data_IF_985646838619
#
_entry.id   IF_985646838619
#
_cell.length_a   1.000
_cell.length_b   1.000
_cell.length_c   1.000
_cell.angle_alpha   90.00
_cell.angle_beta   90.00
_cell.angle_gamma   90.00
#
_symmetry.space_group_name_H-M   'P 1'
#
loop_
_entity.id
_entity.type
_entity.pdbx_description
1 polymer ?
#
# COMPACT_ATOMS: atom_id res chain seq x y z
N UNK A 1 25.09 -2.88 0.09
CA UNK A 1 26.25 -1.86 0.50
C UNK A 1 27.02 -2.12 2.06
N UNK A 2 28.59 -1.43 1.67
CA UNK A 2 29.55 -1.94 2.60
C UNK A 2 29.36 -1.93 3.66
N UNK A 3 29.86 -2.84 4.81
CA UNK A 3 30.08 -2.73 6.33
C UNK A 3 29.81 -1.28 6.72
N UNK A 4 30.86 -0.67 6.46
CA UNK A 4 31.04 0.50 6.79
C UNK A 4 30.28 1.56 6.66
N UNK A 5 29.08 1.32 5.50
CA UNK A 5 28.33 2.18 5.10
C UNK A 5 26.52 1.82 6.29
N UNK A 6 26.89 1.00 5.56
CA UNK A 6 25.36 0.40 6.72
C UNK A 6 25.60 0.42 8.47
N UNK A 7 26.38 0.46 8.66
CA UNK A 7 27.09 0.72 10.27
C UNK A 7 26.85 1.76 10.78
N UNK A 8 26.62 2.82 10.05
CA UNK A 8 26.48 4.17 10.04
C UNK A 8 25.22 4.62 10.78
N UNK A 9 24.99 5.10 12.27
CA UNK A 9 23.85 4.81 12.81
C UNK A 9 23.88 6.45 13.63
N UNK A 10 22.25 6.77 13.10
CA UNK A 10 22.32 8.27 13.04
C UNK A 10 22.13 8.43 14.95
N UNK A 11 21.45 9.67 15.48
CA UNK A 11 21.57 10.07 16.54
C UNK A 11 20.43 9.86 17.61
N UNK A 12 19.70 8.36 16.87
CA UNK A 12 18.44 7.63 17.78
C UNK A 12 18.76 6.36 17.42
N UNK A 13 20.08 6.17 16.57
CA UNK A 13 20.69 4.44 16.80
C UNK A 13 20.19 3.86 16.18
N UNK A 14 19.48 4.03 14.79
CA UNK A 14 19.18 3.33 13.56
C UNK A 14 20.44 3.58 12.44
N UNK A 15 20.19 2.34 12.45
CA UNK A 15 21.66 2.26 11.17
C UNK A 15 21.27 2.26 10.05
N UNK A 16 21.72 2.70 9.05
CA UNK A 16 21.55 3.13 7.42
C UNK A 16 20.77 1.79 7.01
N UNK A 17 20.92 0.71 7.05
CA UNK A 17 19.84 -0.51 7.14
C UNK A 17 18.34 -0.52 7.18
N UNK A 18 17.70 0.58 8.40
CA UNK A 18 16.81 0.36 9.01
C UNK A 18 16.36 1.61 7.86
N UNK A 19 16.92 2.38 7.36
CA UNK A 19 16.50 3.73 6.80
C UNK A 19 16.26 3.00 5.25
N UNK A 20 17.15 2.34 4.43
CA UNK A 20 16.90 1.86 3.66
C UNK A 20 15.88 0.92 3.18
N UNK A 21 15.30 0.10 4.54
CA UNK A 21 14.38 -0.95 4.78
C UNK A 21 12.98 -0.07 4.67
N UNK A 22 12.89 1.61 5.82
CA UNK A 22 11.85 2.47 5.46
C UNK A 22 11.87 3.00 3.52
N UNK A 23 13.02 2.99 2.70
CA UNK A 23 12.76 3.51 1.51
C UNK A 23 12.11 2.46 0.44
N UNK A 24 12.32 1.30 0.96
CA UNK A 24 12.33 -0.10 0.33
C UNK A 24 10.42 0.14 0.44
N UNK A 25 10.16 0.18 1.92
CA UNK A 25 8.23 0.52 1.51
C UNK A 25 7.89 1.49 1.18
N UNK A 26 7.98 2.92 1.31
CA UNK A 26 7.71 3.83 0.20
C UNK A 26 7.55 3.81 -1.05
N UNK A 27 8.76 3.61 -1.62
CA UNK A 27 8.89 3.33 -3.31
C UNK A 27 7.96 2.39 -3.95
N UNK A 28 7.65 1.42 -3.84
CA UNK A 28 6.06 0.77 -4.42
C UNK A 28 4.87 1.20 -3.36
N UNK A 29 5.14 2.29 -3.22
CA UNK A 29 3.62 3.34 -2.50
C UNK A 29 3.35 4.59 -3.51
N UNK A 30 4.45 5.24 -3.20
CA UNK A 30 4.62 6.55 -3.95
C UNK A 30 5.50 7.02 -4.81
N UNK A 31 6.35 5.48 -5.59
CA UNK A 31 7.74 6.18 -6.36
C UNK A 31 8.44 7.09 -6.02
N UNK A 32 8.23 7.19 -4.90
CA UNK A 32 9.76 8.31 -4.36
C UNK A 32 10.00 7.53 -2.62
N UNK A 33 10.78 8.72 -2.28
CA UNK A 33 11.35 8.85 -0.85
C UNK A 33 11.80 10.27 -0.43
N UNK A 34 11.50 10.30 1.00
CA UNK A 34 12.28 11.51 1.67
C UNK A 34 13.39 11.63 2.52
N UNK A 35 14.47 11.89 2.74
CA UNK A 35 15.24 11.61 3.47
C UNK A 35 16.08 13.05 3.61
N UNK A 36 15.90 13.22 5.50
CA UNK A 36 16.30 14.65 6.18
C UNK A 36 18.21 14.21 6.51
N UNK A 37 18.75 15.11 5.84
CA UNK A 37 20.11 15.26 5.40
C UNK A 37 20.62 16.53 7.11
N UNK A 38 21.10 15.63 7.78
CA UNK A 38 22.05 16.52 9.17
C UNK A 38 23.08 16.49 8.72
N UNK A 39 23.98 18.05 9.03
CA UNK A 39 25.29 18.32 8.67
C UNK A 39 25.81 18.28 10.11
N UNK A 40 27.07 17.67 9.76
CA UNK A 40 28.36 17.53 10.94
C UNK A 40 28.63 19.61 11.05
N UNK A 41 29.59 19.67 12.14
CA UNK A 41 30.21 20.86 12.26
C UNK A 41 31.69 20.97 11.09
N UNK A 42 31.36 20.36 10.11
CA UNK A 42 32.67 20.15 9.23
C UNK A 42 32.02 20.96 8.01
N UNK A 43 30.27 20.54 7.91
CA UNK A 43 29.53 21.09 6.67
C UNK A 43 29.11 19.53 5.66
N UNK A 44 29.91 18.35 6.48
CA UNK A 44 29.57 17.51 5.67
C UNK A 44 28.16 16.58 6.19
N UNK A 45 27.50 15.93 5.62
CA UNK A 45 26.35 14.95 5.60
C UNK A 45 26.50 14.31 6.76
N UNK A 46 26.46 13.81 7.40
CA UNK A 46 26.34 12.91 8.64
C UNK A 46 25.22 12.07 9.03
N UNK A 47 24.27 12.62 9.04
CA UNK A 47 23.34 11.45 9.14
C UNK A 47 22.16 11.86 8.69
N UNK A 48 21.18 10.48 7.91
CA UNK A 48 19.46 10.92 7.12
C UNK A 48 18.51 10.12 7.99
N UNK A 49 17.49 10.74 8.09
CA UNK A 49 16.47 10.85 8.89
C UNK A 49 15.19 10.23 7.70
N UNK A 50 14.51 9.07 7.36
CA UNK A 50 13.57 8.75 6.85
C UNK A 50 12.38 9.67 7.04
N UNK A 51 11.62 9.70 6.15
CA UNK A 51 10.09 10.81 6.45
C UNK A 51 9.43 10.08 5.57
N UNK A 52 8.14 9.97 6.10
CA UNK A 52 6.93 9.25 5.50
C UNK A 52 6.96 10.29 4.18
N UNK A 53 6.67 9.75 3.22
CA UNK A 53 6.47 10.58 1.95
C UNK A 53 5.17 10.96 1.87
N UNK A 54 4.10 10.72 2.36
CA UNK A 54 2.80 11.45 2.39
C UNK A 54 2.85 12.59 3.43
N UNK A 55 3.79 13.19 4.29
CA UNK A 55 4.09 14.16 5.16
C UNK A 55 4.92 15.16 4.28
N UNK A 56 5.37 15.17 3.02
CA UNK A 56 6.20 15.84 2.43
C UNK A 56 5.48 16.96 1.27
N UNK A 57 5.21 18.22 1.66
CA UNK A 57 4.76 18.87 1.02
C UNK A 57 5.63 19.92 0.30
N UNK A 58 5.69 20.37 -1.16
CA UNK A 58 6.21 21.49 -1.90
C UNK A 58 5.92 22.84 -1.76
N UNK A 59 7.44 23.44 -1.18
CA UNK A 59 6.69 24.82 -0.84
C UNK A 59 6.85 25.77 -2.29
N UNK A 60 5.66 26.16 -3.02
CA UNK A 60 5.86 26.76 -4.21
C UNK A 60 5.88 28.16 -4.40
N UNK A 61 6.65 28.77 -5.05
CA UNK A 61 7.02 30.42 -4.92
C UNK A 61 7.01 30.97 -6.75
N UNK A 62 7.05 31.83 -6.43
CA UNK A 62 6.94 32.48 -8.00
C UNK A 62 7.85 31.77 -9.01
N UNK A 63 9.06 31.55 -8.63
CA UNK A 63 10.17 30.71 -9.08
C UNK A 63 9.87 29.75 -9.69
N UNK A 64 9.20 28.80 -8.69
CA UNK A 64 8.38 27.46 -9.44
C UNK A 64 7.68 27.39 -10.84
N UNK A 65 7.17 28.40 -11.04
CA UNK A 65 6.47 28.84 -12.39
C UNK A 65 7.44 28.66 -13.80
N UNK A 66 8.45 29.48 -13.02
CA UNK A 66 9.38 29.56 -14.31
C UNK A 66 10.55 28.35 -14.66
N UNK A 67 11.03 28.16 -13.69
CA UNK A 67 12.27 26.94 -13.55
C UNK A 67 11.69 25.32 -13.34
N UNK A 68 10.44 25.05 -12.74
CA UNK A 68 9.37 24.35 -12.13
C UNK A 68 10.92 23.13 -11.29
N UNK A 69 11.65 23.90 -10.12
CA UNK A 69 12.64 23.41 -9.15
C UNK A 69 11.64 24.04 -7.74
N UNK A 70 11.73 22.83 -6.86
CA UNK A 70 11.37 23.00 -6.00
C UNK A 70 12.61 23.31 -5.13
N UNK A 71 12.76 24.73 -4.33
CA UNK A 71 13.60 24.76 -3.24
C UNK A 71 13.60 24.82 -2.08
N UNK A 72 12.02 24.74 -1.42
CA UNK A 72 11.91 24.08 0.31
C UNK A 72 10.64 23.44 0.24
N UNK A 73 10.65 22.22 1.29
CA UNK A 73 9.49 21.39 1.44
C UNK A 73 9.35 21.46 2.62
N UNK A 74 8.35 21.59 3.46
CA UNK A 74 7.39 21.66 4.46
C UNK A 74 6.93 20.08 4.93
N UNK A 75 7.02 19.11 5.94
CA UNK A 75 7.13 18.20 6.38
C UNK A 75 6.31 18.18 7.93
N UNK A 76 4.66 17.55 7.31
CA UNK A 76 4.09 17.73 8.36
C UNK A 76 3.10 16.24 8.35
N UNK A 77 2.74 15.97 9.54
CA UNK A 77 2.37 14.60 9.78
C UNK A 77 0.42 14.69 9.19
N UNK A 78 -0.06 15.72 9.79
CA UNK A 78 -1.49 15.93 9.70
C UNK A 78 -2.07 17.08 8.69
N UNK A 79 -2.27 17.19 7.51
CA UNK A 79 -2.51 17.75 6.52
C UNK A 79 -3.85 17.76 6.53
N UNK A 80 -5.05 17.02 7.07
CA UNK A 80 -6.03 17.16 6.55
C UNK A 80 -7.08 17.80 7.61
N UNK A 81 -6.23 18.03 9.07
CA UNK A 81 -6.38 19.43 9.42
C UNK A 81 -6.29 20.56 8.98
N UNK A 82 -5.13 20.74 8.56
CA UNK A 82 -5.00 22.10 7.92
C UNK A 82 -5.30 22.58 6.76
N UNK A 83 -6.21 24.06 7.39
CA UNK A 83 -6.93 24.92 6.56
C UNK A 83 -5.70 25.14 5.59
N UNK A 84 -6.05 24.71 4.14
CA UNK A 84 -4.94 24.99 3.16
C UNK A 84 -4.79 26.24 2.81
N UNK A 85 -5.71 27.39 2.85
CA UNK A 85 -5.55 28.41 2.99
C UNK A 85 -4.99 29.43 4.09
N UNK A 86 -4.75 29.00 4.79
CA UNK A 86 -4.00 29.59 5.73
C UNK A 86 -2.17 29.52 5.09
N UNK A 87 -2.10 30.53 4.35
CA UNK A 87 -0.34 30.66 4.15
C UNK A 87 0.36 30.96 5.23
N UNK A 88 0.09 31.36 6.33
CA UNK A 88 0.74 31.82 7.43
C UNK A 88 0.90 30.17 8.21
N UNK A 89 0.71 29.81 8.16
CA UNK A 89 0.06 28.57 8.88
C UNK A 89 1.75 27.88 9.63
N UNK A 90 1.85 27.89 10.49
CA UNK A 90 3.41 27.90 11.17
C UNK A 90 3.56 26.46 11.86
N UNK A 91 2.66 25.18 11.03
CA UNK A 91 2.32 23.71 10.85
C UNK A 91 3.01 23.41 10.42
N UNK A 92 4.42 22.08 10.91
CA UNK A 92 5.64 21.67 10.43
C UNK A 92 6.60 22.25 10.07
N UNK A 93 7.40 21.51 9.62
CA UNK A 93 8.67 21.97 9.69
C UNK A 93 9.53 22.40 7.88
N UNK A 94 9.93 23.53 7.58
CA UNK A 94 10.29 23.84 6.44
C UNK A 94 11.59 23.50 6.25
N UNK A 95 11.94 22.81 4.98
CA UNK A 95 13.31 22.31 5.19
C UNK A 95 14.12 22.76 3.66
N UNK A 96 14.67 23.51 3.47
CA UNK A 96 15.47 23.62 2.22
C UNK A 96 15.87 22.46 1.31
N UNK A 97 15.40 22.54 0.29
CA UNK A 97 15.97 21.45 -0.59
C UNK A 97 17.79 20.80 -0.58
N UNK A 98 17.98 19.45 -0.47
CA UNK A 98 19.28 18.96 -0.53
C UNK A 98 19.95 19.75 -1.80
N UNK A 99 20.89 20.79 -1.12
CA UNK A 99 22.00 21.16 -1.92
C UNK A 99 23.11 21.17 -1.02
N UNK A 100 24.09 20.54 -1.35
CA UNK A 100 25.76 20.47 -0.29
C UNK A 100 26.38 21.65 -0.37
N UNK A 101 26.23 22.39 -1.79
CA UNK A 101 26.39 23.29 -2.07
C UNK A 101 26.52 24.76 -1.16
N UNK A 102 24.84 24.63 -1.08
CA UNK A 102 24.55 25.81 -1.06
C UNK A 102 24.36 25.67 0.71
N UNK A 103 24.81 25.04 1.55
CA UNK A 103 24.68 24.49 2.89
C UNK A 103 25.46 25.63 3.79
N UNK A 104 26.24 26.45 3.45
CA UNK A 104 27.01 27.62 4.49
C UNK A 104 26.46 28.72 3.81
N UNK A 105 25.69 28.90 2.85
CA UNK A 105 24.85 30.14 2.69
C UNK A 105 23.60 30.09 3.62
N UNK A 106 23.03 28.70 3.13
CA UNK A 106 21.40 28.41 4.26
C UNK A 106 22.15 28.82 5.72
N UNK A 107 23.10 28.28 6.20
CA UNK A 107 23.27 28.56 7.56
C UNK A 107 23.54 29.93 7.95
N UNK A 108 23.89 31.04 7.05
CA UNK A 108 24.08 32.14 7.12
C UNK A 108 22.97 32.95 7.63
N UNK A 109 21.47 32.24 6.82
CA UNK A 109 20.54 32.79 6.75
C UNK A 109 19.51 32.39 7.78
N UNK A 110 19.65 31.23 8.21
CA UNK A 110 19.83 30.62 9.81
C UNK A 110 20.24 31.12 11.11
N UNK A 111 21.11 31.97 10.51
CA UNK A 111 21.65 32.87 11.53
C UNK A 111 22.86 31.11 12.81
N UNK A 112 23.07 30.45 12.14
CA UNK A 112 24.39 29.64 12.20
C UNK A 112 23.64 28.18 11.89
N UNK A 113 25.04 27.20 12.43
CA UNK A 113 24.55 25.85 11.97
C UNK A 113 23.86 25.46 13.12
N UNK A 114 23.61 25.75 14.25
CA UNK A 114 23.02 25.19 15.15
C UNK A 114 21.59 25.04 14.92
N UNK A 115 21.20 26.16 14.45
CA UNK A 115 19.62 27.05 13.81
C UNK A 115 18.87 26.43 12.42
N UNK A 116 20.08 25.53 11.70
CA UNK A 116 19.82 25.19 10.48
C UNK A 116 19.49 23.57 10.97
N UNK A 117 17.43 23.40 10.22
CA UNK A 117 17.05 22.46 10.18
C UNK A 117 17.57 20.85 9.84
N UNK A 118 18.49 21.11 8.64
CA UNK A 118 18.95 20.14 7.59
C UNK A 118 18.40 20.70 6.30
N UNK A 119 18.60 19.63 5.99
CA UNK A 119 18.01 19.51 4.09
C UNK A 119 17.30 18.54 3.81
N UNK A 120 16.13 18.63 3.18
CA UNK A 120 15.49 17.48 2.55
C UNK A 120 16.03 17.21 1.33
N UNK A 121 16.09 15.66 1.34
CA UNK A 121 16.72 15.21 -0.22
C UNK A 121 15.45 14.00 -0.74
N UNK A 122 14.69 14.42 -1.56
CA UNK A 122 13.61 14.46 -2.22
C UNK A 122 13.72 13.38 -3.69
N UNK A 123 13.81 12.52 -3.13
CA UNK A 123 13.58 11.32 -4.19
C UNK A 123 12.32 10.92 -5.36
N UNK A 124 12.27 11.30 -6.53
CA UNK A 124 11.40 11.21 -7.43
C UNK A 124 11.37 10.02 -8.64
N UNK A 125 10.61 8.69 -8.53
CA UNK A 125 11.52 8.21 -9.78
C UNK A 125 10.45 8.09 -10.94
N UNK A 126 9.68 10.00 -10.62
CA UNK A 126 8.69 9.45 -12.24
C UNK A 126 9.41 10.82 -12.95
N UNK A 127 8.91 11.05 -14.00
CA UNK A 127 9.19 11.99 -14.67
C UNK A 127 8.38 13.87 -14.02
N UNK A 128 7.25 13.35 -13.57
CA UNK A 128 6.12 14.20 -13.18
C UNK A 128 6.76 15.13 -11.65
N UNK A 129 6.79 16.52 -11.82
CA UNK A 129 6.89 16.96 -10.55
C UNK A 129 5.88 17.67 -10.39
N UNK A 130 5.55 18.50 -8.81
CA UNK A 130 6.55 18.06 -7.98
C UNK A 130 6.46 16.55 -7.37
N UNK A 131 5.28 16.17 -7.51
CA UNK A 131 5.38 14.62 -6.94
C UNK A 131 5.12 13.87 -8.06
N UNK A 132 5.72 12.62 -8.04
CA UNK A 132 5.52 11.22 -8.17
C UNK A 132 4.23 10.66 -8.44
N UNK A 133 4.16 10.10 -9.78
CA UNK A 133 2.55 9.34 -9.72
C UNK A 133 2.53 8.18 -9.07
N UNK A 134 1.94 7.52 -8.47
CA UNK A 134 1.69 6.52 -7.59
C UNK A 134 1.31 5.42 -8.94
N UNK A 135 2.56 3.89 -8.79
CA UNK A 135 2.20 3.05 -9.36
C UNK A 135 0.71 2.32 -9.46
N UNK A 136 -0.51 2.45 -8.58
CA UNK A 136 -1.64 2.15 -7.86
C UNK A 136 -2.48 3.24 -8.68
N UNK A 137 -1.88 3.98 -9.57
CA UNK A 137 -2.77 5.42 -9.71
C UNK A 137 -3.67 4.76 -11.09
N UNK A 138 -2.59 4.13 -11.28
CA UNK A 138 -3.48 3.12 -13.11
C UNK A 138 -4.65 2.36 -12.72
N UNK A 139 -4.67 1.50 -11.75
CA UNK A 139 -5.19 0.46 -11.03
C UNK A 139 -6.38 0.99 -9.88
N UNK A 140 -6.72 2.05 -9.63
CA UNK A 140 -7.43 2.83 -8.54
C UNK A 140 -8.92 1.59 -8.58
N UNK A 141 -8.97 2.15 -9.72
CA UNK A 141 -10.53 1.35 -10.08
C UNK A 141 -10.99 -0.03 -9.80
N UNK A 142 -10.16 -0.89 -10.04
CA UNK A 142 -9.53 -2.31 -9.83
C UNK A 142 -9.63 -2.82 -8.11
N UNK A 143 -8.88 -1.85 -7.71
CA UNK A 143 -8.28 -1.70 -6.12
C UNK A 143 -9.81 -1.32 -5.42
N UNK A 144 -10.58 -0.26 -5.93
CA UNK A 144 -11.93 0.24 -5.52
C UNK A 144 -13.13 -1.72 -5.89
N UNK A 145 -13.03 -2.15 -6.95
CA UNK A 145 -13.76 -3.02 -7.07
C UNK A 145 -13.72 -4.03 -5.92
N UNK A 146 -12.03 -4.40 -5.62
CA UNK A 146 -11.51 -5.65 -4.88
C UNK A 146 -12.21 -5.30 -3.51
N UNK A 147 -12.00 -3.87 -2.98
CA UNK A 147 -12.38 -3.49 -1.71
C UNK A 147 -13.85 -3.72 -1.53
N UNK A 148 -14.64 -3.47 -2.52
CA UNK A 148 -16.07 -3.30 -2.84
C UNK A 148 -16.32 -4.61 -2.62
N UNK A 149 -15.68 -5.92 -3.28
CA UNK A 149 -15.90 -7.29 -3.44
C UNK A 149 -15.96 -7.81 -1.82
N UNK A 150 -15.05 -6.95 -1.18
CA UNK A 150 -14.52 -7.82 0.47
C UNK A 150 -15.94 -7.48 1.28
N UNK A 151 -16.29 -6.03 1.13
CA UNK A 151 -17.57 -6.05 1.77
C UNK A 151 -18.66 -5.99 1.62
N UNK A 152 -18.68 -6.46 0.48
CA UNK A 152 -19.73 -7.24 -0.49
C UNK A 152 -19.85 -8.58 1.05
N UNK A 153 -18.55 -9.34 0.81
CA UNK A 153 -18.56 -10.45 1.51
C UNK A 153 -18.55 -10.64 2.85
N UNK A 154 -18.46 -9.45 3.33
CA UNK A 154 -18.19 -9.20 4.59
C UNK A 154 -19.48 -9.19 4.83
N UNK A 155 -20.53 -8.25 4.83
CA UNK A 155 -21.62 -7.92 5.03
C UNK A 155 -22.64 -9.19 4.62
N UNK A 156 -21.98 -10.10 4.02
CA UNK A 156 -22.73 -10.81 3.37
C UNK A 156 -23.01 -12.23 4.74
N UNK A 157 -21.40 -12.32 5.40
CA UNK A 157 -21.27 -12.80 6.01
C UNK A 157 -21.84 -12.66 7.63
N UNK A 158 -21.89 -11.46 7.68
CA UNK A 158 -22.31 -10.48 9.17
C UNK A 158 -23.56 -10.63 9.17
N UNK A 159 -23.95 -10.58 8.03
CA UNK A 159 -25.60 -10.83 7.98
C UNK A 159 -26.33 -12.05 7.70
N UNK A 160 -25.50 -12.95 7.49
CA UNK A 160 -26.06 -14.38 7.27
C UNK A 160 -27.20 -14.37 6.10
N UNK A 161 -26.62 -13.59 4.76
CA UNK A 161 -28.15 -13.45 3.70
C UNK A 161 -27.41 -13.51 2.25
N UNK A 162 -27.52 -14.52 1.52
CA UNK A 162 -27.01 -14.57 0.23
C UNK A 162 -28.03 -14.19 -0.82
N UNK A 163 -29.50 -13.76 -0.09
CA UNK A 163 -30.66 -12.63 -0.97
C UNK A 163 -31.24 -12.36 -0.12
N UNK A 164 -32.07 -10.55 -0.72
CA UNK A 164 -33.20 -10.24 0.01
C UNK A 164 -34.73 -11.62 0.01
N UNK A 165 -34.76 -11.44 0.74
CA UNK A 165 -35.94 -12.37 0.92
C UNK A 165 -37.04 -11.29 1.30
N UNK A 166 -38.16 -11.22 0.35
CA UNK A 166 -39.10 -10.75 0.76
C UNK A 166 -40.66 -11.40 1.73
N UNK A 167 -40.46 -11.29 2.59
CA UNK A 167 -41.68 -11.94 3.65
C UNK A 167 -42.96 -11.17 3.27
N UNK A 168 -43.94 -11.70 2.51
CA UNK A 168 -45.73 -10.99 2.08
C UNK A 168 -46.14 -11.90 3.59
N UNK A 169 -47.52 -11.39 3.94
CA UNK A 169 -48.07 -11.44 4.97
C UNK A 169 -49.40 -10.64 4.50
N UNK A 170 -50.02 -11.67 4.98
CA UNK A 170 -51.54 -10.86 5.29
C UNK A 170 -52.12 -9.82 5.94
N UNK A 171 -53.20 -9.01 6.80
CA UNK A 171 -53.72 -8.33 7.63
C UNK A 171 -53.55 -8.73 9.02
N UNK A 172 -52.85 -8.40 9.71
CA UNK A 172 -53.25 -8.53 11.23
C UNK A 172 -54.45 -8.01 11.52
N UNK A 173 -55.30 -8.70 12.44
CA UNK A 173 -56.12 -8.25 13.64
C UNK A 173 -56.14 -7.13 14.65
N UNK A 174 -54.85 -7.14 14.92
CA UNK A 174 -54.22 -5.89 15.97
C UNK A 174 -53.24 -5.25 15.69
N UNK A 175 -52.89 -4.04 16.30
CA UNK A 175 -51.32 -3.17 15.99
C UNK A 175 -50.45 -4.51 16.97
N UNK A 176 -50.79 -4.98 17.96
CA UNK A 176 -50.02 -5.64 18.80
C UNK A 176 -49.32 -6.60 18.14
N UNK A 177 -50.04 -7.51 17.22
CA UNK A 177 -49.75 -8.85 16.80
C UNK A 177 -48.94 -8.27 15.40
N UNK A 178 -48.94 -7.01 14.93
CA UNK A 178 -48.05 -6.82 13.98
C UNK A 178 -46.75 -6.40 14.48
N UNK A 179 -46.83 -6.29 15.63
CA UNK A 179 -45.56 -5.69 16.49
C UNK A 179 -44.75 -6.76 17.01
N UNK A 180 -45.64 -7.77 17.50
CA UNK A 180 -45.20 -8.84 17.89
C UNK A 180 -44.49 -9.73 16.65
N UNK A 181 -45.06 -9.54 15.65
CA UNK A 181 -44.33 -10.31 14.39
C UNK A 181 -43.22 -9.53 13.80
N UNK A 182 -42.82 -8.22 13.57
CA UNK A 182 -41.75 -7.39 13.14
C UNK A 182 -40.72 -8.03 14.81
N UNK A 183 -40.96 -8.08 15.68
CA UNK A 183 -40.06 -8.62 16.94
C UNK A 183 -39.22 -10.05 16.57
N UNK A 184 -40.64 -10.81 16.37
CA UNK A 184 -40.03 -11.93 15.58
C UNK A 184 -39.91 -12.36 14.31
N UNK A 185 -39.33 -11.48 13.38
CA UNK A 185 -38.55 -11.71 12.29
C UNK A 185 -37.40 -10.94 12.41
N UNK A 186 -37.09 -9.84 13.37
CA UNK A 186 -35.83 -8.98 13.74
C UNK A 186 -34.86 -10.30 14.50
N UNK A 187 -35.65 -11.34 15.25
CA UNK A 187 -35.00 -12.73 16.36
C UNK A 187 -34.59 -13.43 15.35
N UNK A 188 -35.15 -13.49 14.27
CA UNK A 188 -34.85 -14.60 13.28
C UNK A 188 -33.53 -13.89 12.02
N UNK A 189 -33.48 -12.69 12.11
CA UNK A 189 -32.44 -12.14 11.30
C UNK A 189 -30.83 -12.18 12.03
N UNK A 190 -30.71 -13.42 12.58
CA UNK A 190 -29.16 -14.31 12.94
C UNK A 190 -28.77 -13.24 13.77
N UNK A 191 -27.50 -13.21 14.36
CA UNK A 191 -27.27 -13.05 15.34
C UNK A 191 -26.67 -11.76 15.92
N UNK A 192 -26.82 -10.44 15.08
CA UNK A 192 -27.29 -9.43 15.10
C UNK A 192 -28.41 -8.31 14.61
N UNK A 193 -29.65 -8.98 14.12
CA UNK A 193 -30.88 -8.37 13.36
C UNK A 193 -29.70 -8.00 11.98
N UNK A 194 -29.38 -8.89 11.17
CA UNK A 194 -28.58 -8.70 10.18
C UNK A 194 -29.02 -9.28 8.90
N UNK A 195 -30.31 -9.64 8.89
CA UNK A 195 -30.71 -10.17 7.71
C UNK A 195 -31.55 -8.82 6.73
N UNK A 196 -31.91 -8.88 5.93
CA UNK A 196 -32.28 -7.49 5.21
C UNK A 196 -33.69 -8.48 4.32
N UNK A 197 -34.96 -8.40 5.51
CA UNK A 197 -35.89 -9.20 5.13
C UNK A 197 -36.73 -7.64 4.69
N UNK A 198 -37.26 -7.64 3.73
CA UNK A 198 -38.46 -6.88 3.74
C UNK A 198 -39.95 -7.38 3.77
N UNK A 199 -40.58 -6.78 4.72
CA UNK A 199 -42.11 -7.13 5.08
C UNK A 199 -42.55 -6.37 4.20
N UNK A 200 -43.92 -6.89 3.44
CA UNK A 200 -44.77 -6.02 2.37
C UNK A 200 -46.36 -6.99 2.90
N UNK A 201 -46.94 -6.02 2.80
CA UNK A 201 -48.04 -6.40 2.97
C UNK A 201 -48.70 -7.01 1.54
N UNK A 202 -49.71 -8.23 1.57
CA UNK A 202 -49.94 -8.33 0.62
C UNK A 202 -51.75 -8.99 0.60
N UNK A 203 -52.08 -7.87 0.35
CA UNK A 203 -53.63 -7.86 0.16
C UNK A 203 -54.36 -9.75 0.16
N UNK A 204 -54.00 -10.30 -1.44
CA UNK A 204 -54.12 -11.74 -1.85
C UNK A 204 -53.30 -13.17 -0.68
N UNK A 205 -52.48 -12.51 0.27
CA UNK A 205 -52.04 -13.20 1.48
C UNK A 205 -53.01 -13.67 2.62
N UNK A 206 -53.51 -14.92 2.47
CA UNK A 206 -54.60 -15.37 3.49
C UNK A 206 -55.67 -15.49 3.45
N UNK A 207 -56.52 -15.13 1.99
CA UNK A 207 -57.84 -15.39 1.16
C UNK A 207 -57.06 -16.65 0.97
N UNK A 208 -58.25 -17.98 1.39
CA UNK A 208 -58.68 -18.98 0.55
C UNK A 208 -57.68 -19.79 0.36
N UNK A 209 -57.34 -20.78 0.95
CA UNK A 209 -55.96 -21.82 0.28
C UNK A 209 -54.48 -21.43 -0.09
N UNK A 210 -54.06 -20.32 0.47
CA UNK A 210 -53.37 -19.86 0.95
C UNK A 210 -52.67 -19.43 1.91
N UNK A 211 -51.34 -19.15 2.17
CA UNK A 211 -50.50 -19.41 3.68
C UNK A 211 -50.98 -18.21 4.03
N UNK A 212 -50.95 -17.52 5.19
CA UNK A 212 -50.85 -16.16 6.34
C UNK A 212 -49.87 -15.55 5.59
N UNK A 213 -48.39 -16.34 5.47
CA UNK A 213 -47.17 -15.94 5.34
C UNK A 213 -46.31 -16.49 4.11
N UNK A 214 -46.04 -15.74 3.07
CA UNK A 214 -45.12 -15.73 2.03
C UNK A 214 -43.79 -15.25 2.19
N UNK A 215 -42.74 -16.63 1.88
CA UNK A 215 -41.42 -16.00 1.58
C UNK A 215 -41.27 -16.53 0.58
N UNK A 216 -41.06 -14.82 -0.14
CA UNK A 216 -40.33 -15.14 -1.70
C UNK A 216 -38.86 -14.98 -1.39
N UNK A 217 -37.86 -15.43 -2.21
CA UNK A 217 -36.33 -15.05 -2.65
C UNK A 217 -36.41 -14.38 -3.76
N UNK A 218 -35.74 -12.91 -3.56
CA UNK A 218 -35.38 -12.37 -4.49
C UNK A 218 -33.93 -11.98 -4.22
N UNK A 219 -33.16 -12.65 -5.26
CA UNK A 219 -32.38 -12.66 -5.68
C UNK A 219 -31.50 -13.76 -6.53
N UNK A 220 -30.41 -13.66 -7.06
CA UNK A 220 -29.62 -14.61 -7.66
C UNK A 220 -28.43 -15.24 -6.47
N UNK A 221 -28.61 -16.41 -6.53
CA UNK A 221 -27.34 -17.16 -5.56
C UNK A 221 -25.94 -16.39 -5.70
N UNK A 222 -25.23 -16.36 -5.00
CA UNK A 222 -23.82 -15.75 -5.44
C UNK A 222 -23.27 -17.03 -6.38
N UNK A 223 -22.90 -16.80 -7.34
CA UNK A 223 -22.50 -18.04 -8.47
C UNK A 223 -21.14 -17.50 -7.55
N UNK A 224 -20.56 -18.56 -7.18
CA UNK A 224 -18.49 -18.72 -6.80
C UNK A 224 -17.90 -18.42 -7.39
N UNK A 225 -18.36 -19.44 -9.09
CA UNK A 225 -17.20 -18.67 -10.10
C UNK A 225 -17.65 -17.22 -10.48
N UNK A 226 -18.46 -16.74 -10.51
CA UNK A 226 -18.62 -15.25 -11.44
C UNK A 226 -18.00 -14.44 -10.39
N UNK A 227 -18.25 -14.72 -8.98
CA UNK A 227 -17.01 -13.67 -8.16
C UNK A 227 -15.80 -14.23 -8.31
N UNK A 228 -15.29 -15.81 -8.38
CA UNK A 228 -13.72 -16.11 -8.73
C UNK A 228 -13.36 -15.35 -10.15
N UNK A 229 -14.44 -14.96 -11.09
CA UNK A 229 -14.18 -14.86 -12.16
C UNK A 229 -13.62 -13.12 -12.48
N UNK A 230 -14.11 -12.56 -11.56
CA UNK A 230 -13.85 -11.00 -11.25
C UNK A 230 -12.84 -10.82 -10.49
N UNK A 231 -12.68 -11.74 -9.39
CA UNK A 231 -11.13 -11.21 -8.48
C UNK A 231 -9.86 -11.64 -9.09
N UNK A 232 -10.12 -12.55 -9.61
CA UNK A 232 -8.94 -13.14 -9.87
C UNK A 232 -7.76 -12.47 -11.05
N UNK A 233 -8.92 -11.61 -12.06
CA UNK A 233 -8.00 -10.37 -12.98
C UNK A 233 -7.24 -9.10 -12.02
N UNK A 234 -8.77 -8.57 -11.46
CA UNK A 234 -8.37 -7.55 -10.55
C UNK A 234 -7.12 -8.08 -9.29
N UNK A 235 -6.82 -8.61 -8.99
CA UNK A 235 -5.52 -8.74 -7.97
C UNK A 235 -4.64 -9.11 -8.70
N UNK A 236 -4.20 -9.61 -10.56
CA UNK A 236 -3.57 -9.67 -11.11
C UNK A 236 -3.02 -8.57 -11.47
N UNK A 237 -4.20 -7.32 -11.92
CA UNK A 237 -3.54 -6.28 -12.39
C UNK A 237 -3.02 -5.10 -11.35
N UNK A 238 -3.62 -5.27 -9.87
CA UNK A 238 -3.16 -4.59 -9.13
C UNK A 238 -1.33 -5.18 -8.71
N UNK A 239 -1.37 -6.24 -8.90
CA UNK A 239 0.18 -7.12 -8.72
C UNK A 239 0.94 -6.45 -9.13
N UNK A 240 0.23 -6.26 -11.13
CA UNK A 240 1.27 -6.01 -12.24
C UNK A 240 1.55 -4.33 -12.06
N UNK A 241 0.75 -3.85 -11.13
CA UNK A 241 1.10 -2.30 -11.35
C UNK A 241 2.44 -2.18 -10.36
N UNK A 242 2.61 -2.85 -9.51
CA UNK A 242 3.20 -2.79 -8.19
C UNK A 242 4.97 -3.89 -8.98
N UNK A 243 5.56 -3.07 -9.82
CA UNK A 243 7.16 -3.37 -9.94
C UNK A 243 6.97 -5.01 -10.97
N UNK A 244 5.82 -4.85 -11.59
CA UNK A 244 5.40 -6.18 -12.30
C UNK A 244 6.01 -7.63 -11.71
N UNK A 245 5.43 -7.75 -10.17
CA UNK A 245 5.88 -9.20 -9.40
C UNK A 245 4.85 -9.81 -10.41
N UNK A 246 5.42 -11.05 -10.43
CA UNK A 246 5.22 -12.62 -10.99
C UNK A 246 4.31 -12.72 -9.93
N UNK A 247 2.79 -13.13 -10.21
CA UNK A 247 1.60 -13.71 -9.67
C UNK A 247 1.60 -14.91 -8.72
N UNK A 248 2.87 -15.91 -9.71
CA UNK A 248 3.10 -17.08 -8.24
C UNK A 248 4.34 -16.88 -7.26
N UNK A 249 4.71 -15.64 -7.43
CA UNK A 249 5.36 -15.46 -6.41
C UNK A 249 4.65 -15.27 -4.88
N UNK A 250 3.42 -14.45 -5.29
CA UNK A 250 2.54 -14.17 -4.34
C UNK A 250 1.73 -14.75 -3.90
N UNK A 251 0.83 -15.71 -4.82
CA UNK A 251 0.44 -17.19 -4.83
C UNK A 251 0.87 -17.86 -4.95
N UNK A 252 1.37 -19.43 -4.33
CA UNK A 252 2.00 -20.50 -4.62
C UNK A 252 0.82 -21.34 -5.10
N UNK A 253 -0.45 -21.38 -4.60
CA UNK A 253 -1.37 -22.30 -5.23
C UNK A 253 -1.82 -22.18 -6.69
N UNK A 254 -1.20 -21.15 -7.66
CA UNK A 254 -1.06 -20.89 -9.16
C UNK A 254 0.14 -21.34 -9.56
N UNK A 255 0.90 -22.11 -8.49
CA UNK A 255 2.16 -23.03 -9.46
C UNK A 255 1.95 -24.44 -9.53
N UNK A 256 1.59 -24.24 -10.56
CA UNK A 256 1.14 -26.48 -11.06
C UNK A 256 2.07 -27.42 -10.83
N UNK A 257 2.00 -27.59 -9.42
CA UNK A 257 3.44 -28.69 -8.98
C UNK A 257 3.34 -29.71 -9.44
N UNK A 258 2.72 -30.09 -10.81
CA UNK A 258 3.22 -31.57 -11.77
C UNK A 258 4.33 -30.50 -12.67
N UNK A 259 4.60 -29.46 -13.29
CA UNK A 259 5.53 -29.06 -14.06
C UNK A 259 6.31 -27.91 -13.60
N UNK A 260 6.10 -27.60 -12.37
CA UNK A 260 7.74 -26.23 -11.67
C UNK A 260 8.41 -26.94 -10.70
N UNK A 261 9.31 -27.59 -11.96
CA UNK A 261 10.68 -27.42 -11.08
C UNK A 261 10.82 -26.17 -10.42
N UNK A 262 11.73 -26.61 -9.53
CA UNK A 262 11.96 -25.20 -9.16
C UNK A 262 13.05 -24.11 -9.88
N UNK A 263 13.14 -24.32 -10.98
CA UNK A 263 13.78 -23.61 -11.90
C UNK A 263 12.94 -22.84 -12.57
N UNK A 264 11.48 -22.48 -12.26
CA UNK A 264 10.56 -21.34 -13.09
C UNK A 264 10.41 -20.70 -11.93
N UNK A 265 10.47 -21.21 -10.59
CA UNK A 265 10.38 -20.30 -9.08
C UNK A 265 11.31 -19.33 -9.30
N UNK A 266 12.73 -19.60 -9.64
CA UNK A 266 14.15 -19.18 -9.47
C UNK A 266 14.02 -17.82 -10.90
N UNK A 267 13.97 -18.58 -12.00
CA UNK A 267 13.88 -17.83 -13.49
C UNK A 267 12.39 -16.84 -12.97
N UNK A 268 11.79 -16.80 -12.13
CA UNK A 268 10.21 -15.62 -11.92
C UNK A 268 11.19 -14.66 -10.99
N UNK A 269 12.05 -15.22 -10.06
CA UNK A 269 13.10 -15.07 -8.97
C UNK A 269 13.52 -13.69 -9.86
N UNK A 270 14.64 -14.28 -10.64
CA UNK A 270 15.59 -13.30 -11.42
C UNK A 270 14.91 -12.06 -12.13
N UNK A 271 13.78 -12.72 -13.21
CA UNK A 271 13.16 -11.45 -13.73
C UNK A 271 12.32 -10.58 -12.65
N UNK A 272 12.17 -11.19 -11.96
CA UNK A 272 11.46 -9.75 -10.86
C UNK A 272 12.96 -9.08 -9.99
N UNK A 273 13.64 -9.31 -9.81
CA UNK A 273 14.91 -8.92 -9.30
C UNK A 273 15.90 -8.09 -10.24
N UNK A 274 15.47 -8.36 -11.35
CA UNK A 274 16.28 -7.62 -12.47
C UNK A 274 15.29 -6.17 -12.84
N UNK A 275 14.33 -6.29 -12.51
CA UNK A 275 13.12 -5.28 -12.72
C UNK A 275 13.39 -3.97 -11.71
N UNK A 276 13.62 -4.58 -10.46
CA UNK A 276 13.94 -3.43 -9.46
C UNK A 276 15.61 -3.22 -9.55
N UNK A 277 16.40 -3.60 -10.62
CA UNK A 277 18.14 -3.08 -10.90
C UNK A 277 18.06 -1.75 -10.83
N UNK A 278 17.10 -0.93 -11.59
CA UNK A 278 17.11 0.51 -12.04
C UNK A 278 16.77 1.15 -10.34
N UNK A 279 15.71 0.54 -9.43
CA UNK A 279 15.60 1.02 -8.32
C UNK A 279 16.70 1.14 -7.14
N UNK A 280 16.75 -0.25 -7.28
CA UNK A 280 18.74 -0.41 -6.67
C UNK A 280 19.63 0.95 -6.64
N UNK A 281 19.69 0.52 -8.56
CA UNK A 281 20.84 1.34 -9.13
C UNK A 281 20.70 2.97 -8.63
N UNK A 282 19.62 3.41 -8.01
CA UNK A 282 19.08 4.80 -8.26
C UNK A 282 19.26 5.36 -6.98
N UNK A 283 18.64 4.23 -5.77
CA UNK A 283 18.99 4.89 -4.41
C UNK A 283 20.68 4.35 -4.20
N UNK A 284 21.75 3.64 -4.54
CA UNK A 284 22.89 3.79 -4.56
C UNK A 284 23.61 4.68 -4.85
N UNK A 285 23.03 5.59 -6.23
CA UNK A 285 23.38 6.49 -6.85
C UNK A 285 23.07 7.78 -5.77
N UNK A 286 21.75 8.02 -5.31
CA UNK A 286 21.37 8.50 -4.24
C UNK A 286 22.17 8.91 -2.69
N UNK A 287 22.33 7.55 -2.41
CA UNK A 287 23.18 7.61 -1.22
C UNK A 287 24.71 7.99 -1.71
N UNK A 288 25.38 7.68 -2.76
CA UNK A 288 26.69 8.13 -2.88
C UNK A 288 26.66 9.67 -2.97
N UNK A 289 25.59 10.48 -3.48
CA UNK A 289 25.49 11.88 -3.80
C UNK A 289 25.51 12.03 -2.44
N UNK A 290 24.26 11.91 -1.27
CA UNK A 290 24.14 12.21 -0.22
C UNK A 290 25.66 12.41 0.21
N UNK A 291 26.14 11.03 0.89
CA UNK A 291 27.22 11.45 1.76
C UNK A 291 28.52 11.46 1.13
N UNK A 292 28.69 12.10 -0.14
CA UNK A 292 29.92 12.23 -1.02
C UNK A 292 31.17 10.95 -0.91
N UNK A 293 30.25 9.91 -1.36
CA UNK A 293 30.92 8.41 -1.30
C UNK A 293 31.19 8.10 -2.23
N UNK A 294 31.86 6.95 -3.06
CA UNK A 294 32.43 6.36 -3.83
C UNK A 294 31.14 5.47 -4.25
N UNK A 295 30.54 5.65 -5.42
CA UNK A 295 29.15 4.35 -5.82
C UNK A 295 29.30 3.43 -5.45
N UNK A 296 30.56 3.14 -5.61
CA UNK A 296 30.96 1.30 -5.40
C UNK A 296 30.42 0.71 -4.15
N UNK A 297 31.15 2.05 -3.14
CA UNK A 297 30.68 1.63 -1.51
C UNK A 297 29.07 1.82 -1.42
N UNK A 298 28.28 2.31 -1.99
CA UNK A 298 26.91 2.37 -1.75
C UNK A 298 25.80 1.48 -2.61
N UNK A 299 26.75 0.29 -3.19
CA UNK A 299 26.25 -0.53 -4.60
C UNK A 299 25.03 -1.76 -3.44
N UNK A 300 24.13 -1.43 -4.20
CA UNK A 300 22.81 -2.75 -3.43
C UNK A 300 23.46 -4.06 -4.28
N UNK A 301 24.39 -4.70 -3.96
CA UNK A 301 24.28 -5.95 -4.52
C UNK A 301 23.79 -7.39 -4.67
N UNK A 302 23.41 -7.31 -5.76
CA UNK A 302 22.09 -8.70 -5.68
C UNK A 302 22.78 -10.10 -5.53
N UNK A 303 22.85 -10.47 -4.46
CA UNK A 303 23.84 -11.87 -4.65
C UNK A 303 22.81 -12.74 -4.93
N UNK A 304 23.01 -13.82 -6.05
CA UNK A 304 22.37 -14.15 -6.44
C UNK A 304 22.52 -15.71 -5.95
N UNK A 305 23.66 -15.92 -5.70
CA UNK A 305 24.57 -16.80 -4.97
C UNK A 305 23.89 -17.87 -3.87
N UNK A 306 23.70 -16.60 -3.02
CA UNK A 306 23.36 -16.74 -1.47
C UNK A 306 22.02 -17.02 -0.99
N UNK A 307 21.37 -17.16 -2.48
CA UNK A 307 19.85 -18.05 -2.25
C UNK A 307 19.51 -18.66 -3.13
N UNK A 308 20.33 -19.75 -3.10
CA UNK A 308 20.05 -21.28 -3.39
C UNK A 308 19.19 -22.16 -2.31
N UNK A 309 17.92 -21.68 -2.38
CA UNK A 309 17.06 -22.73 -1.74
C UNK A 309 18.18 -24.37 -2.05
N UNK A 310 18.47 -24.87 -0.65
CA UNK A 310 18.98 -26.38 -1.14
C UNK A 310 18.12 -26.74 -1.34
N UNK A 311 17.65 -27.57 -2.52
CA UNK A 311 17.25 -28.65 -3.44
C UNK A 311 17.09 -29.78 -2.37
N UNK A 312 15.92 -30.13 -2.00
CA UNK A 312 16.09 -31.04 -0.77
C UNK A 312 16.38 -32.39 -2.12
N UNK A 313 17.72 -32.88 -1.34
CA UNK A 313 18.21 -34.29 -1.66
C UNK A 313 17.16 -35.30 -2.26
N UNK A 314 17.00 -35.17 -3.92
CA UNK A 314 15.99 -36.47 -4.40
C UNK A 314 16.18 -37.62 -3.97
N UNK A 315 15.30 -38.43 -3.47
CA UNK A 315 15.66 -39.83 -2.97
C UNK A 315 15.96 -40.63 -3.75
N UNK A 316 16.89 -40.32 -5.09
CA UNK A 316 17.13 -41.58 -6.00
C UNK A 316 18.54 -41.87 -5.88
N UNK A 317 19.29 -41.07 -5.18
CA UNK A 317 20.84 -41.56 -5.04
C UNK A 317 21.36 -42.19 -4.00
N UNK A 318 20.28 -43.09 -2.90
CA UNK A 318 20.69 -43.85 -1.96
C UNK A 318 20.57 -45.18 -2.49
N UNK A 319 20.36 -45.69 -3.98
CA UNK A 319 20.18 -47.07 -4.57
C UNK A 319 21.30 -47.35 -4.87
N UNK A 320 22.83 -47.32 -4.82
CA UNK A 320 23.19 -48.40 -5.41
C UNK A 320 24.94 -48.49 -4.59
N UNK A 321 24.69 -49.11 -3.57
CA UNK A 321 25.88 -49.75 -2.44
C UNK A 321 24.92 -51.14 -2.27
N UNK A 322 25.45 -52.22 -3.01
CA UNK A 322 25.60 -53.37 -2.71
C UNK A 322 26.10 -54.53 -4.05
#
# INVERSE_FOLDING_TARGET
VNKEVGARTNEHGREMIDVLEFVADEIPRYRGYGLIVQYGGDGRPLYCYPVPFGYIRAVLNEDYKRDSIVRKWRVFDNWERENLKDTNSKTGVVYPNFDPKNFWKECEEYGGIENHPGQLYYANFSNRRPYPISPFHAVQPEMGAEHGNALYVENVLARGFHACSVLSHGQFQSDEEQNEFREAVKDMMGVEGTGAVLTVRDENVGISDKPFIRIDQVGTPIDSDLYKSYCEPLRKDIAISCFTIPIPLIDSSLISFSNASGEVVKEMQRVYRRSLSRVRDKISRDLAYIFDLDPELTKIKNDLESDAIPVPATPADQVKTD
#
